data_IF_801175983093
#
_entry.id   IF_801175983093
#
_cell.length_a   1.000
_cell.length_b   1.000
_cell.length_c   1.000
_cell.angle_alpha   90.00
_cell.angle_beta   90.00
_cell.angle_gamma   90.00
#
_symmetry.space_group_name_H-M   'P 1'
#
loop_
_entity.id
_entity.type
_entity.pdbx_description
1 polymer ?
#
# COMPACT_ATOMS: atom_id res chain seq x y z
N UNK A 1 7.42 -3.33 -26.12
CA UNK A 1 7.48 -3.01 -25.21
C UNK A 1 8.66 -1.97 -24.75
N UNK A 2 8.76 -1.01 -23.62
CA UNK A 2 9.65 -0.03 -23.45
C UNK A 2 10.84 -0.83 -22.32
N UNK A 3 11.81 -0.51 -23.55
CA UNK A 3 13.34 -0.78 -22.49
C UNK A 3 13.66 0.93 -21.63
N UNK A 4 13.91 0.74 -20.67
CA UNK A 4 14.48 1.65 -19.33
C UNK A 4 16.05 1.59 -19.03
N UNK A 5 17.09 1.91 -18.94
CA UNK A 5 18.36 1.96 -18.52
C UNK A 5 18.39 3.15 -17.20
N UNK A 6 18.65 2.52 -16.23
CA UNK A 6 18.89 3.28 -15.27
C UNK A 6 20.15 3.62 -14.28
N UNK A 7 20.52 4.28 -13.53
CA UNK A 7 22.16 4.03 -13.34
C UNK A 7 21.72 4.32 -11.56
N UNK A 8 22.11 3.04 -11.02
CA UNK A 8 22.24 2.88 -9.52
C UNK A 8 23.27 3.02 -8.96
N UNK A 9 23.51 3.17 -7.62
CA UNK A 9 24.46 2.97 -7.03
C UNK A 9 24.77 1.77 -6.31
N UNK A 10 25.82 1.28 -6.26
CA UNK A 10 26.10 0.22 -5.42
C UNK A 10 25.36 -0.67 -4.40
N UNK A 11 24.80 0.26 -3.51
CA UNK A 11 24.00 0.03 -2.89
C UNK A 11 22.65 -0.36 -3.28
N UNK A 12 22.05 0.62 -3.76
CA UNK A 12 20.55 0.54 -4.56
C UNK A 12 20.24 -1.08 -5.26
N UNK A 13 21.63 -1.33 -5.88
CA UNK A 13 21.84 -2.66 -6.69
C UNK A 13 21.67 -3.76 -5.85
N UNK A 14 22.79 -4.06 -5.32
CA UNK A 14 22.35 -4.75 -3.66
C UNK A 14 20.64 -4.89 -3.31
N UNK A 15 20.69 -3.81 -2.85
CA UNK A 15 19.19 -4.10 -2.33
C UNK A 15 18.11 -4.40 -3.11
N UNK A 16 18.30 -4.14 -4.93
CA UNK A 16 16.98 -4.17 -5.58
C UNK A 16 17.16 -5.81 -6.03
N UNK A 17 18.50 -6.22 -5.98
CA UNK A 17 18.97 -7.93 -5.70
C UNK A 17 18.47 -8.74 -5.10
N UNK A 18 18.96 -8.39 -3.80
CA UNK A 18 18.51 -9.16 -2.47
C UNK A 18 16.68 -8.81 -2.78
N UNK A 19 15.76 -7.91 -2.59
CA UNK A 19 14.96 -7.86 -2.58
C UNK A 19 14.02 -8.49 -3.74
N UNK A 20 14.63 -8.98 -4.90
CA UNK A 20 14.26 -9.40 -5.95
C UNK A 20 14.07 -11.15 -5.51
N UNK A 21 15.38 -11.23 -5.02
CA UNK A 21 15.70 -13.06 -4.43
C UNK A 21 14.58 -13.45 -3.31
N UNK A 22 14.59 -12.21 -2.71
CA UNK A 22 13.50 -12.69 -1.37
C UNK A 22 12.10 -13.10 -2.02
N UNK A 23 11.93 -12.08 -2.63
CA UNK A 23 10.45 -12.55 -3.49
C UNK A 23 10.69 -13.37 -4.86
N UNK A 24 11.55 -14.04 -4.62
CA UNK A 24 11.60 -15.48 -5.58
C UNK A 24 11.53 -14.97 -7.06
N UNK A 25 12.00 -13.70 -7.80
CA UNK A 25 12.02 -13.25 -8.67
C UNK A 25 12.57 -12.60 -9.46
N UNK A 26 12.66 -12.90 -11.13
CA UNK A 26 13.59 -11.77 -11.65
C UNK A 26 13.70 -10.59 -11.56
N UNK A 27 14.92 -9.52 -11.35
CA UNK A 27 14.60 -8.40 -11.57
C UNK A 27 14.02 -7.78 -12.16
N UNK A 28 13.80 -7.68 -13.22
CA UNK A 28 13.24 -7.35 -14.26
C UNK A 28 11.63 -7.10 -13.94
N UNK A 29 11.04 -8.22 -13.59
CA UNK A 29 9.58 -8.75 -12.75
C UNK A 29 9.82 -7.77 -11.57
N UNK A 30 10.59 -7.96 -10.69
CA UNK A 30 10.36 -7.31 -9.50
C UNK A 30 10.39 -5.88 -9.49
N UNK A 31 11.14 -5.21 -10.50
CA UNK A 31 11.22 -3.71 -10.76
C UNK A 31 9.88 -3.36 -11.05
N UNK A 32 9.37 -4.37 -12.08
CA UNK A 32 7.91 -3.48 -13.32
C UNK A 32 6.94 -3.47 -11.89
N UNK A 33 6.82 -4.85 -11.10
CA UNK A 33 6.14 -4.75 -10.13
C UNK A 33 5.97 -3.91 -9.38
N UNK A 34 7.36 -3.42 -8.47
CA UNK A 34 7.73 -2.28 -7.67
C UNK A 34 6.86 -0.62 -8.28
N UNK A 35 7.06 -0.39 -9.94
CA UNK A 35 6.88 0.31 -10.23
C UNK A 35 5.42 0.36 -10.17
N UNK A 36 4.54 -0.41 -10.65
CA UNK A 36 2.60 -0.75 -10.76
C UNK A 36 2.56 -0.49 -9.03
N UNK A 37 3.46 -1.34 -7.90
CA UNK A 37 2.79 -1.01 -6.70
C UNK A 37 2.79 0.68 -6.37
N UNK A 38 3.90 1.60 -6.72
CA UNK A 38 4.16 2.56 -6.01
C UNK A 38 3.30 4.03 -7.39
N UNK A 39 3.27 3.02 -8.38
CA UNK A 39 2.37 4.67 -8.97
C UNK A 39 0.76 3.74 -8.75
N UNK A 40 0.24 2.81 -7.87
CA UNK A 40 -1.18 2.62 -7.97
C UNK A 40 -2.10 4.02 -7.47
N UNK A 41 -3.20 4.25 -8.09
CA UNK A 41 -4.00 5.20 -8.00
C UNK A 41 -5.29 5.11 -6.68
N UNK A 42 -4.90 3.59 -6.96
CA UNK A 42 -6.21 2.82 -5.90
C UNK A 42 -5.57 2.07 -5.11
N UNK A 43 -6.63 1.24 -3.60
CA UNK A 43 -5.96 0.47 -2.49
C UNK A 43 -6.05 -1.02 -3.62
N UNK A 44 -5.11 -1.60 -3.08
CA UNK A 44 -4.71 -2.78 -3.37
C UNK A 44 -6.06 -3.60 -3.35
N UNK A 45 -6.69 -4.67 -4.01
CA UNK A 45 -7.20 -5.28 -4.20
C UNK A 45 -7.74 -6.33 -2.88
N UNK A 46 -6.60 -6.69 -1.65
CA UNK A 46 -6.39 -6.90 -0.63
C UNK A 46 -7.47 -6.23 0.26
N UNK A 47 -6.74 -5.00 0.47
CA UNK A 47 -7.11 -3.80 1.28
C UNK A 47 -8.86 -3.72 0.61
N UNK A 48 -8.84 -3.64 -0.47
CA UNK A 48 -10.53 -3.26 -0.60
C UNK A 48 -11.74 -4.68 0.30
N UNK A 49 -10.98 -5.59 -0.07
CA UNK A 49 -12.20 -6.74 0.46
C UNK A 49 -11.57 -6.90 1.42
N UNK A 50 -10.61 -6.29 2.30
CA UNK A 50 -11.08 -6.68 3.95
C UNK A 50 -11.75 -5.53 4.42
N UNK A 51 -12.38 -4.68 3.90
CA UNK A 51 -13.97 -3.34 3.62
C UNK A 51 -14.96 -4.70 4.36
N UNK A 52 -15.56 -4.43 5.42
CA UNK A 52 -16.34 -5.45 6.05
C UNK A 52 -16.01 -7.02 6.42
N UNK A 53 -14.54 -7.35 6.29
CA UNK A 53 -14.40 -8.26 6.50
C UNK A 53 -14.30 -8.77 7.89
N UNK A 54 -14.62 -7.86 8.74
CA UNK A 54 -14.90 -8.42 9.95
C UNK A 54 -15.82 -8.70 11.10
N UNK A 55 -16.67 -9.80 10.81
CA UNK A 55 -18.14 -9.93 11.42
C UNK A 55 -18.26 -9.52 12.48
N UNK A 56 -17.28 -9.04 13.27
CA UNK A 56 -17.58 -8.24 15.09
C UNK A 56 -17.38 -7.13 15.17
N UNK A 57 -17.10 -6.55 14.06
CA UNK A 57 -16.71 -5.41 14.18
C UNK A 57 -17.64 -4.05 14.93
N UNK A 58 -17.63 -3.82 15.59
CA UNK A 58 -18.36 -2.50 16.06
C UNK A 58 -19.04 -1.71 15.23
N UNK A 59 -20.67 -1.40 15.86
CA UNK A 59 -21.24 -0.48 14.52
C UNK A 59 -20.70 1.20 14.90
N UNK A 60 -20.91 1.94 14.24
CA UNK A 60 -20.45 3.68 14.14
C UNK A 60 -21.04 3.90 15.76
N UNK A 61 -22.26 3.56 15.86
CA UNK A 61 -22.77 4.15 17.15
C UNK A 61 -22.61 3.21 18.58
N UNK A 62 -22.50 2.23 18.59
CA UNK A 62 -21.42 1.75 19.35
C UNK A 62 -20.07 1.87 19.75
N UNK A 63 -19.16 2.42 19.19
CA UNK A 63 -17.55 2.92 18.97
C UNK A 63 -17.88 4.28 19.23
N UNK A 64 -18.93 4.88 19.26
CA UNK A 64 -19.24 6.39 19.84
C UNK A 64 -19.91 6.36 21.12
N UNK A 65 -20.23 5.39 21.46
CA UNK A 65 -21.24 5.15 22.66
C UNK A 65 -19.78 5.60 24.06
N UNK A 66 -20.54 6.55 24.75
CA UNK A 66 -19.96 7.04 26.19
C UNK A 66 -18.72 8.34 25.04
N UNK A 67 -18.87 8.49 24.01
CA UNK A 67 -18.04 9.58 23.13
C UNK A 67 -18.90 10.98 23.72
N UNK A 68 -18.29 12.06 23.69
CA UNK A 68 -19.03 13.07 23.44
C UNK A 68 -19.66 13.76 22.31
N UNK A 69 -19.93 14.78 22.28
CA UNK A 69 -21.14 15.09 20.98
C UNK A 69 -19.69 15.75 20.19
N UNK A 70 -19.98 15.58 18.83
CA UNK A 70 -19.73 16.01 17.86
C UNK A 70 -19.69 17.26 17.66
N UNK A 71 -18.66 18.51 17.72
CA UNK A 71 -18.37 19.69 17.75
C UNK A 71 -18.74 20.41 16.21
N UNK A 72 -19.58 21.19 16.09
CA UNK A 72 -19.86 21.57 14.37
C UNK A 72 -17.86 21.98 13.98
N UNK A 73 -17.83 21.65 12.79
CA UNK A 73 -16.60 22.25 12.40
C UNK A 73 -16.39 23.89 12.58
N UNK A 74 -15.50 24.17 12.76
CA UNK A 74 -15.17 25.93 12.99
C UNK A 74 -15.38 26.24 11.09
N UNK A 75 -15.62 27.56 11.29
CA UNK A 75 -15.89 28.49 9.82
C UNK A 75 -14.45 28.44 9.55
N UNK A 76 -14.20 28.31 8.20
CA UNK A 76 -12.72 29.03 7.44
C UNK A 76 -12.60 29.92 7.43
#
# INVERSE_FOLDING_TARGET
MGQVTIYLDNDSEAMMKQAAKEAGMPVSRWLSELVRAKTRNDWPLEVRQAAGAWSDFPDAAALRAGQGQDLVRESL
#
